data_IF_023171599868
#
_entry.id   IF_023171599868
#
_cell.length_a   1.000
_cell.length_b   1.000
_cell.length_c   1.000
_cell.angle_alpha   90.00
_cell.angle_beta   90.00
_cell.angle_gamma   90.00
#
_symmetry.space_group_name_H-M   'P 1'
#
loop_
_entity.id
_entity.type
_entity.pdbx_description
1 polymer ?
#
# COMPACT_ATOMS: atom_id res chain seq x y z
N UNK A 1 -12.38 21.06 -0.76
CA UNK A 1 -12.26 19.95 -1.46
C UNK A 1 -13.97 20.00 -2.58
N UNK A 2 -15.15 19.55 -1.54
CA UNK A 2 -16.71 19.63 -1.60
C UNK A 2 -16.45 20.87 -2.97
N UNK A 3 -15.93 21.93 -2.92
CA UNK A 3 -16.33 22.90 -4.40
C UNK A 3 -15.32 22.78 -5.17
N UNK A 4 -14.19 22.53 -5.07
CA UNK A 4 -13.85 21.68 -6.31
C UNK A 4 -13.93 20.62 -7.13
N UNK A 5 -14.43 19.56 -6.40
CA UNK A 5 -15.17 18.61 -6.52
C UNK A 5 -16.76 19.30 -7.45
N UNK A 6 -17.45 20.10 -7.05
CA UNK A 6 -18.79 20.36 -7.79
C UNK A 6 -18.18 21.21 -9.23
N UNK A 7 -17.10 22.13 -8.98
CA UNK A 7 -16.79 23.56 -9.77
C UNK A 7 -15.96 23.59 -10.62
N UNK A 8 -15.10 22.36 -10.46
CA UNK A 8 -13.81 22.16 -11.64
C UNK A 8 -13.56 20.48 -11.35
N UNK A 9 -14.04 19.34 -11.96
CA UNK A 9 -14.09 18.21 -12.11
C UNK A 9 -12.22 17.66 -12.73
N UNK A 10 -11.75 18.51 -13.52
CA UNK A 10 -10.83 18.50 -14.15
C UNK A 10 -9.35 18.42 -13.04
N UNK A 11 -9.25 19.68 -12.23
CA UNK A 11 -8.38 20.29 -11.25
C UNK A 11 -8.15 19.36 -10.12
N UNK A 12 -9.80 18.47 -9.71
CA UNK A 12 -9.88 17.51 -8.66
C UNK A 12 -9.13 16.56 -9.45
N UNK A 13 -9.16 15.80 -10.76
CA UNK A 13 -8.90 15.00 -11.01
C UNK A 13 -6.89 14.95 -10.95
N UNK A 14 -7.04 16.35 -11.32
CA UNK A 14 -5.36 16.39 -11.08
C UNK A 14 -4.55 16.82 -9.92
N UNK A 15 -5.37 17.41 -9.00
CA UNK A 15 -4.89 16.83 -7.47
C UNK A 15 -5.29 15.56 -6.73
N UNK A 16 -6.18 15.01 -7.17
CA UNK A 16 -6.67 13.24 -6.15
C UNK A 16 -5.98 12.10 -7.26
N UNK A 17 -5.47 12.64 -8.65
CA UNK A 17 -5.11 11.43 -9.85
C UNK A 17 -6.07 10.56 -9.99
N UNK A 18 -7.09 10.57 -9.61
CA UNK A 18 -8.98 9.63 -9.64
C UNK A 18 -10.14 10.51 -10.00
N UNK A 19 -10.81 10.06 -10.68
CA UNK A 19 -12.40 10.89 -10.73
C UNK A 19 -13.11 10.99 -9.76
N UNK A 20 -13.92 12.17 -9.50
CA UNK A 20 -14.49 11.72 -8.25
C UNK A 20 -15.69 10.68 -7.95
N UNK A 21 -16.34 10.17 -8.88
CA UNK A 21 -16.96 9.02 -8.58
C UNK A 21 -15.94 7.88 -7.81
N UNK A 22 -15.46 7.82 -8.20
CA UNK A 22 -14.08 6.78 -7.21
C UNK A 22 -14.24 7.05 -6.05
N UNK A 23 -13.63 8.30 -6.16
CA UNK A 23 -14.05 8.88 -4.49
C UNK A 23 -14.85 8.60 -3.82
N UNK A 24 -15.60 8.55 -4.51
CA UNK A 24 -17.33 8.72 -3.27
C UNK A 24 -17.48 7.19 -2.96
N UNK A 25 -16.90 6.48 -4.06
CA UNK A 25 -17.04 5.22 -3.81
C UNK A 25 -16.20 4.87 -3.18
N UNK A 26 -15.07 5.27 -3.17
CA UNK A 26 -13.47 4.97 -1.47
C UNK A 26 -14.14 5.19 -0.36
N UNK A 27 -14.60 6.65 -0.36
CA UNK A 27 -15.12 7.14 1.03
C UNK A 27 -16.41 6.48 0.99
N UNK A 28 -17.15 5.93 0.87
CA UNK A 28 -18.58 4.92 1.04
C UNK A 28 -18.52 3.58 1.86
N UNK A 29 -16.99 3.22 0.99
CA UNK A 29 -16.90 1.57 1.63
C UNK A 29 -15.64 1.97 3.06
N UNK A 30 -14.66 2.78 2.82
CA UNK A 30 -13.70 3.09 3.46
C UNK A 30 -14.02 3.81 4.38
N UNK A 31 -15.25 5.09 4.55
CA UNK A 31 -15.56 6.19 5.72
C UNK A 31 -16.30 5.10 6.95
N UNK A 32 -16.84 3.88 6.66
CA UNK A 32 -17.52 3.51 8.02
C UNK A 32 -16.22 3.08 9.19
N UNK A 33 -15.10 2.85 8.38
CA UNK A 33 -13.72 2.41 9.31
C UNK A 33 -12.73 3.57 10.06
N UNK A 34 -13.05 5.01 9.14
CA UNK A 34 -12.33 6.21 9.57
C UNK A 34 -13.32 6.98 10.35
N UNK A 35 -14.67 6.62 10.83
CA UNK A 35 -15.37 7.39 11.70
C UNK A 35 -15.12 6.78 12.73
N UNK A 36 -14.42 7.24 13.48
CA UNK A 36 -14.54 7.54 14.90
C UNK A 36 -14.90 8.31 15.94
N UNK A 37 -15.74 8.27 17.13
CA UNK A 37 -16.77 8.44 17.80
C UNK A 37 -15.98 9.85 18.69
N UNK A 38 -16.61 10.75 18.55
CA UNK A 38 -16.39 12.22 19.18
C UNK A 38 -15.99 11.89 20.29
N UNK A 39 -14.84 12.40 20.75
CA UNK A 39 -14.59 12.52 22.43
C UNK A 39 -15.61 13.67 23.16
N UNK A 40 -15.30 13.62 24.53
CA UNK A 40 -16.01 14.78 25.13
C UNK A 40 -15.06 16.27 24.88
N UNK A 41 -13.44 15.59 24.81
CA UNK A 41 -12.28 16.86 24.92
C UNK A 41 -12.38 16.93 22.98
N UNK A 42 -12.82 16.94 22.05
CA UNK A 42 -12.09 17.20 20.57
C UNK A 42 -13.15 16.42 19.86
N UNK A 43 -13.63 16.84 18.72
CA UNK A 43 -14.12 16.29 17.54
C UNK A 43 -13.42 15.56 16.34
N UNK A 44 -13.54 14.48 16.22
CA UNK A 44 -13.06 13.59 15.46
C UNK A 44 -12.75 14.31 13.84
N UNK A 45 -11.64 14.38 13.39
CA UNK A 45 -11.51 14.87 11.65
C UNK A 45 -12.76 14.14 11.08
N UNK A 46 -13.35 14.52 9.96
CA UNK A 46 -14.11 13.95 9.05
C UNK A 46 -13.54 12.68 8.19
N UNK A 47 -14.03 11.84 7.89
CA UNK A 47 -13.56 10.52 7.70
C UNK A 47 -13.33 11.25 5.84
N UNK A 48 -14.10 11.97 5.25
CA UNK A 48 -13.32 12.44 3.94
C UNK A 48 -12.28 13.35 3.93
N UNK A 49 -12.01 14.50 4.78
CA UNK A 49 -10.90 14.74 5.66
C UNK A 49 -9.34 13.79 5.47
N UNK A 50 -9.85 12.90 6.63
CA UNK A 50 -8.54 12.06 6.75
C UNK A 50 -7.93 10.87 5.16
N UNK A 51 -9.20 10.77 4.54
CA UNK A 51 -8.93 10.09 3.20
C UNK A 51 -8.27 11.15 2.43
N UNK A 52 -8.40 12.54 2.31
CA UNK A 52 -8.00 13.31 0.97
C UNK A 52 -6.93 13.53 1.79
N UNK A 53 -6.02 13.98 2.80
CA UNK A 53 -5.17 14.24 3.62
C UNK A 53 -4.14 13.05 3.43
N UNK A 54 -4.45 11.19 3.38
CA UNK A 54 -3.48 10.52 2.90
C UNK A 54 -3.47 10.13 1.86
N UNK A 55 -4.52 10.28 0.90
CA UNK A 55 -4.50 9.85 -0.33
C UNK A 55 -3.49 11.23 -0.80
N UNK A 56 -3.15 12.93 -0.45
CA UNK A 56 -2.72 13.71 -0.93
C UNK A 56 -0.73 13.57 -0.28
N UNK A 57 -0.95 12.49 0.70
CA UNK A 57 0.54 12.16 1.30
C UNK A 57 0.90 11.19 -0.02
N UNK A 58 0.25 10.12 -0.22
CA UNK A 58 0.45 9.47 -0.73
C UNK A 58 0.96 9.64 -2.29
N UNK A 59 0.13 10.35 -3.45
CA UNK A 59 0.60 11.03 -4.70
C UNK A 59 1.43 12.18 -4.13
N UNK A 60 1.61 13.25 -3.49
CA UNK A 60 2.74 14.06 -3.40
C UNK A 60 3.93 13.29 -3.01
N UNK A 61 4.12 13.07 -2.21
CA UNK A 61 5.11 11.95 -1.38
C UNK A 61 5.32 13.03 -0.32
N UNK A 62 5.09 14.44 -0.11
CA UNK A 62 5.17 15.28 0.45
C UNK A 62 5.47 14.94 1.99
N UNK A 63 6.24 15.55 2.94
CA UNK A 63 6.43 15.14 4.24
C UNK A 63 5.28 16.30 5.45
N UNK A 64 5.29 15.00 6.65
CA UNK A 64 4.00 15.54 7.66
C UNK A 64 4.21 17.21 8.12
N UNK A 65 6.09 17.48 8.10
CA UNK A 65 6.16 18.87 8.47
C UNK A 65 5.64 20.01 7.50
N UNK A 66 5.39 19.62 5.97
CA UNK A 66 5.29 20.79 5.09
C UNK A 66 3.51 20.55 5.18
N UNK A 67 2.50 19.13 5.22
CA UNK A 67 1.80 19.02 5.07
C UNK A 67 0.41 19.73 6.27
N UNK A 68 1.21 19.72 7.28
CA UNK A 68 0.94 20.73 8.53
C UNK A 68 0.08 21.83 8.46
N UNK A 69 0.47 23.04 7.52
CA UNK A 69 0.77 24.15 6.97
C UNK A 69 -0.53 24.03 5.83
N UNK A 70 -0.17 23.22 5.29
CA UNK A 70 -1.54 22.99 4.29
C UNK A 70 -3.00 22.39 4.28
N UNK A 71 -2.98 21.55 5.43
CA UNK A 71 -4.14 20.85 6.11
C UNK A 71 -4.82 21.24 7.30
N UNK A 72 -3.66 22.27 7.91
CA UNK A 72 -3.90 23.14 9.30
C UNK A 72 -4.11 21.73 10.54
N UNK A 73 -3.48 20.69 10.26
CA UNK A 73 -3.04 19.41 11.13
C UNK A 73 -2.27 19.24 11.43
N UNK A 74 -1.80 19.30 13.03
CA UNK A 74 -0.79 18.89 13.48
C UNK A 74 -0.13 17.79 12.95
N UNK A 75 1.36 17.32 12.85
CA UNK A 75 2.43 16.30 12.29
C UNK A 75 2.20 15.06 12.80
N UNK A 76 2.19 14.99 13.94
CA UNK A 76 1.89 13.83 15.49
C UNK A 76 0.32 13.60 15.06
N UNK A 77 -0.87 14.13 14.56
CA UNK A 77 -1.86 13.72 14.01
C UNK A 77 -2.22 12.94 12.80
N UNK A 78 -1.16 13.51 11.81
CA UNK A 78 -0.86 13.23 10.38
C UNK A 78 -0.18 11.53 10.71
N UNK A 79 0.89 11.65 11.60
CA UNK A 79 1.26 10.53 11.38
C UNK A 79 0.55 9.07 12.08
N UNK A 80 -0.69 9.44 12.56
CA UNK A 80 -1.43 8.24 13.24
C UNK A 80 -2.30 8.00 11.92
N UNK A 81 -3.06 9.01 11.63
CA UNK A 81 -4.01 9.30 10.42
C UNK A 81 -3.69 8.18 9.30
N UNK A 82 -2.50 8.51 8.97
CA UNK A 82 -2.08 8.40 7.64
C UNK A 82 -1.88 6.81 7.44
N UNK A 83 -1.50 5.88 8.66
CA UNK A 83 -1.04 4.17 8.48
C UNK A 83 -2.62 3.69 9.01
N UNK A 84 -3.39 4.27 10.01
CA UNK A 84 -5.21 4.23 10.05
C UNK A 84 -5.57 3.82 8.78
N UNK A 85 -5.59 4.95 7.56
CA UNK A 85 -6.21 5.04 6.43
C UNK A 85 -5.80 4.18 5.40
N UNK A 86 -4.44 4.15 5.61
CA UNK A 86 -3.84 2.81 4.49
C UNK A 86 -4.14 1.51 5.32
N UNK A 87 -4.17 1.18 6.48
CA UNK A 87 -4.90 -0.47 6.45
C UNK A 87 -6.41 -0.15 6.89
N UNK A 88 -7.54 0.77 6.82
CA UNK A 88 -8.24 0.42 6.03
C UNK A 88 -8.59 0.25 4.78
N UNK A 89 -7.98 1.18 3.90
CA UNK A 89 -7.92 0.76 2.46
C UNK A 89 -7.54 -0.92 2.18
N UNK A 90 -6.01 -1.38 2.76
CA UNK A 90 -6.05 -2.49 2.67
C UNK A 90 -6.96 -3.74 3.13
N UNK A 91 -7.54 -3.16 4.54
CA UNK A 91 -8.36 -4.64 4.65
C UNK A 91 -9.86 -4.33 3.89
N UNK A 92 -10.35 -3.56 3.03
CA UNK A 92 -11.34 -3.51 2.01
C UNK A 92 -10.84 -4.03 0.74
N UNK A 93 -9.97 -3.49 0.42
CA UNK A 93 -10.07 -3.50 -1.20
C UNK A 93 -8.87 -4.85 -1.55
N UNK A 94 -7.73 -5.32 -0.29
CA UNK A 94 -6.73 -6.95 -0.38
C UNK A 94 -7.47 -7.89 -1.33
N UNK A 95 -8.40 -8.21 -1.19
CA UNK A 95 -9.52 -9.07 -1.48
C UNK A 95 -10.20 -9.46 -2.83
N UNK A 96 -10.27 -7.88 -3.15
CA UNK A 96 -10.66 -7.23 -4.69
C UNK A 96 -9.71 -7.17 -4.98
N UNK A 97 -8.59 -6.98 -5.37
CA UNK A 97 -7.57 -6.30 -5.90
C UNK A 97 -6.20 -7.28 -6.22
N UNK A 98 -6.17 -8.27 -5.21
CA UNK A 98 -5.17 -9.38 -4.70
C UNK A 98 -5.67 -10.71 -4.90
N UNK A 99 -6.37 -11.30 -6.12
CA UNK A 99 -6.63 -12.64 -6.03
C UNK A 99 -5.47 -13.46 -6.43
N UNK A 100 -5.32 -14.38 -5.56
CA UNK A 100 -4.31 -15.69 -6.18
C UNK A 100 -5.04 -16.47 -6.73
N UNK A 101 -4.68 -16.87 -7.75
CA UNK A 101 -5.44 -18.76 -8.06
C UNK A 101 -5.16 -19.68 -7.64
N UNK A 102 -5.76 -20.47 -7.03
CA UNK A 102 -6.11 -21.36 -6.22
C UNK A 102 -6.08 -22.76 -7.53
N UNK A 103 -6.82 -22.29 -8.39
CA UNK A 103 -7.20 -23.52 -9.01
C UNK A 103 -6.05 -24.25 -10.42
N UNK A 104 -5.77 -25.22 -10.68
CA UNK A 104 -5.05 -25.44 -11.27
C UNK A 104 -5.34 -24.68 -13.15
N UNK A 105 -6.68 -24.56 -13.87
CA UNK A 105 -7.21 -24.38 -14.63
C UNK A 105 -6.96 -22.34 -14.64
N UNK A 106 -7.00 -21.80 -13.54
CA UNK A 106 -7.22 -20.49 -13.44
C UNK A 106 -5.55 -20.00 -13.85
N UNK A 107 -4.33 -21.17 -13.45
CA UNK A 107 -2.82 -21.04 -13.71
C UNK A 107 -2.90 -21.30 -15.33
N UNK A 108 -3.30 -22.05 -15.75
CA UNK A 108 -2.99 -22.16 -17.19
C UNK A 108 -3.72 -20.79 -18.01
N UNK A 109 -4.56 -20.35 -17.79
CA UNK A 109 -5.05 -19.02 -18.31
C UNK A 109 -4.43 -18.10 -18.47
N UNK A 110 -3.54 -18.01 -17.23
CA UNK A 110 -2.23 -16.68 -16.94
C UNK A 110 -1.26 -17.33 -18.40
N UNK A 111 -0.99 -18.71 -17.88
CA UNK A 111 0.07 -18.86 -19.25
C UNK A 111 -0.24 -18.38 -20.93
N UNK A 112 -1.61 -18.91 -20.88
CA UNK A 112 -1.69 -18.91 -22.25
C UNK A 112 -2.48 -17.40 -22.30
N UNK A 113 -2.49 -16.74 -21.48
CA UNK A 113 -2.24 -14.87 -21.72
C UNK A 113 -0.57 -14.37 -21.98
N UNK A 114 -0.07 -14.99 -21.15
CA UNK A 114 1.63 -14.84 -21.23
C UNK A 114 1.67 -15.25 -22.34
N UNK A 115 1.15 -16.35 -22.88
CA UNK A 115 1.95 -16.67 -24.63
C UNK A 115 1.24 -15.44 -25.43
N UNK A 116 -0.21 -15.32 -25.62
CA UNK A 116 -1.17 -14.72 -26.34
C UNK A 116 -0.18 -12.87 -26.38
N UNK A 117 0.33 -12.56 -25.19
CA UNK A 117 0.45 -11.22 -25.46
C UNK A 117 2.06 -10.73 -25.06
N UNK A 118 3.15 -11.61 -24.93
CA UNK A 118 4.39 -11.55 -24.45
C UNK A 118 5.15 -12.95 -25.29
N UNK A 119 4.33 -13.60 -25.93
CA UNK A 119 4.96 -15.02 -26.80
C UNK A 119 5.99 -15.41 -25.85
N UNK A 120 5.83 -15.62 -24.23
CA UNK A 120 6.23 -16.65 -23.10
C UNK A 120 5.49 -17.85 -22.96
N UNK A 121 5.60 -18.70 -23.58
CA UNK A 121 4.95 -20.44 -23.17
C UNK A 121 5.35 -20.41 -21.79
N UNK A 122 4.39 -21.48 -21.36
CA UNK A 122 4.08 -21.87 -19.68
C UNK A 122 4.93 -20.92 -18.60
N UNK A 123 4.48 -19.55 -18.78
CA UNK A 123 4.82 -18.72 -17.66
C UNK A 123 3.91 -18.38 -16.61
N UNK A 124 3.40 -18.53 -15.33
CA UNK A 124 2.42 -18.62 -14.33
C UNK A 124 2.75 -17.06 -13.89
N UNK A 125 3.66 -16.15 -14.01
CA UNK A 125 3.89 -14.93 -13.44
C UNK A 125 5.10 -14.69 -13.60
N UNK A 126 5.17 -13.32 -13.59
CA UNK A 126 7.07 -12.73 -13.41
C UNK A 126 7.01 -12.05 -12.33
N UNK A 127 7.97 -12.36 -11.62
CA UNK A 127 8.57 -12.28 -9.69
C UNK A 127 9.90 -11.31 -10.13
N UNK A 128 9.22 -9.86 -9.35
CA UNK A 128 10.65 -9.16 -8.98
C UNK A 128 10.60 -8.47 -8.22
N UNK A 129 12.19 -8.17 -7.51
CA UNK A 129 12.13 -7.63 -6.23
C UNK A 129 12.30 -5.99 -6.12
N UNK A 130 12.08 -5.13 -5.97
CA UNK A 130 12.44 -3.64 -5.69
C UNK A 130 12.83 -3.70 -4.34
N UNK A 131 13.34 -2.58 -4.40
CA UNK A 131 14.51 -1.93 -3.11
C UNK A 131 13.51 -0.47 -2.97
N UNK A 132 12.60 -0.19 -2.04
CA UNK A 132 11.86 1.00 -1.88
C UNK A 132 12.61 1.50 -0.74
N UNK A 133 13.36 2.76 -1.04
CA UNK A 133 13.81 3.90 0.00
C UNK A 133 13.36 3.77 0.67
N UNK A 134 13.60 4.00 2.07
CA UNK A 134 12.70 4.34 3.47
C UNK A 134 13.51 5.24 4.36
N UNK A 135 12.67 6.88 4.40
CA UNK A 135 13.53 7.97 5.31
C UNK A 135 13.65 7.24 6.38
N UNK A 136 13.28 6.34 7.00
CA UNK A 136 13.53 5.73 8.43
C UNK A 136 13.34 4.13 8.39
N UNK A 137 14.67 4.07 9.09
CA UNK A 137 14.51 2.59 10.24
C UNK A 137 13.61 2.02 10.72
N UNK A 138 12.90 1.40 10.64
CA UNK A 138 11.91 0.35 11.35
C UNK A 138 12.50 -0.10 13.09
N UNK A 139 12.20 0.47 14.11
CA UNK A 139 12.70 0.33 15.49
C UNK A 139 13.47 -0.61 15.26
N UNK A 140 14.24 -0.95 15.99
CA UNK A 140 15.60 -2.01 16.42
C UNK A 140 16.09 -2.74 15.58
N UNK A 141 15.84 -1.61 13.82
CA UNK A 141 16.40 -2.64 12.90
C UNK A 141 17.99 -2.33 12.74
N UNK A 142 18.57 -3.16 12.82
CA UNK A 142 20.25 -3.20 13.14
C UNK A 142 20.73 -2.82 11.12
N UNK A 143 22.40 -2.96 11.13
CA UNK A 143 22.94 -2.51 10.05
C UNK A 143 22.21 -3.68 8.68
N UNK A 144 21.37 -4.50 9.01
CA UNK A 144 20.86 -5.13 7.72
C UNK A 144 20.26 -4.59 6.78
N UNK A 145 19.74 -3.22 6.93
CA UNK A 145 18.55 -2.39 6.62
C UNK A 145 19.36 -1.38 5.73
N UNK A 146 20.74 -1.08 6.14
CA UNK A 146 21.70 -0.21 5.44
C UNK A 146 22.35 -0.39 4.26
N UNK A 147 21.87 0.01 3.51
CA UNK A 147 23.07 0.17 2.21
C UNK A 147 24.34 0.97 2.31
N UNK A 148 25.10 0.87 1.64
CA UNK A 148 26.67 1.71 1.54
C UNK A 148 26.39 2.72 1.57
N UNK A 149 25.28 3.39 0.69
CA UNK A 149 24.78 5.13 0.32
C UNK A 149 24.48 5.54 1.42
N UNK A 150 24.13 4.91 2.64
CA UNK A 150 23.67 5.29 3.58
C UNK A 150 21.61 5.77 3.22
N UNK A 151 21.09 4.42 2.76
CA UNK A 151 19.48 5.00 2.66
C UNK A 151 19.31 3.39 3.72
N UNK A 152 18.11 3.76 4.75
CA UNK A 152 17.26 2.57 4.60
C UNK A 152 16.61 1.92 3.38
N UNK A 153 16.38 0.58 3.20
CA UNK A 153 15.38 0.68 2.33
C UNK A 153 14.80 -0.85 2.91
N UNK A 154 13.33 -0.66 1.95
CA UNK A 154 12.11 -2.76 2.26
C UNK A 154 11.91 -2.79 1.14
N UNK A 155 12.60 -4.13 1.12
CA UNK A 155 12.43 -4.80 0.13
C UNK A 155 10.80 -5.34 -0.38
N UNK A 156 9.98 -4.66 -1.14
CA UNK A 156 8.75 -5.36 -1.96
C UNK A 156 9.73 -6.32 -2.81
N UNK A 157 8.81 -7.22 -2.81
CA UNK A 157 8.62 -8.58 -3.84
C UNK A 157 7.31 -8.93 -4.08
N UNK A 158 6.87 -9.02 -5.45
CA UNK A 158 5.80 -9.54 -5.83
C UNK A 158 5.72 -10.09 -7.56
N UNK A 159 4.80 -10.78 -7.24
CA UNK A 159 4.46 -11.39 -8.26
C UNK A 159 3.05 -10.81 -9.67
N UNK A 160 3.49 -10.97 -10.58
CA UNK A 160 2.64 -9.91 -11.51
C UNK A 160 1.86 -10.98 -12.98
N UNK A 161 0.86 -10.83 -13.16
CA UNK A 161 0.06 -11.44 -14.19
C UNK A 161 0.58 -10.93 -15.66
N UNK A 162 0.26 -11.42 -16.58
CA UNK A 162 0.36 -11.10 -17.93
C UNK A 162 0.00 -9.63 -18.26
N UNK A 163 -1.62 -9.26 -17.53
CA UNK A 163 -2.34 -7.85 -17.44
C UNK A 163 -1.67 -6.85 -16.40
N UNK A 164 -0.25 -6.81 -16.12
CA UNK A 164 -0.11 -6.12 -14.93
C UNK A 164 -0.45 -6.07 -13.70
N UNK A 165 -1.55 -6.92 -13.45
CA UNK A 165 -2.66 -7.21 -12.00
C UNK A 165 -1.21 -7.88 -11.19
N UNK A 166 -1.24 -7.51 -9.90
CA UNK A 166 -0.53 -8.28 -8.72
C UNK A 166 -1.46 -9.54 -8.13
N UNK A 167 -0.56 -10.70 -8.39
CA UNK A 167 -0.78 -12.15 -8.00
C UNK A 167 -0.73 -12.32 -6.47
N UNK A 168 0.22 -11.76 -6.49
CA UNK A 168 1.37 -11.94 -4.65
C UNK A 168 2.24 -10.73 -4.74
N UNK A 169 2.14 -10.60 -3.16
CA UNK A 169 3.06 -9.62 -2.75
C UNK A 169 3.70 -9.87 -1.23
N UNK A 170 4.93 -10.03 -0.81
CA UNK A 170 5.14 -9.76 0.11
C UNK A 170 6.29 -8.66 0.57
N UNK A 171 6.42 -8.25 1.93
CA UNK A 171 6.50 -6.41 1.86
C UNK A 171 7.30 -6.79 2.92
N UNK A 172 8.80 -6.53 3.45
CA UNK A 172 9.85 -6.51 4.69
C UNK A 172 10.75 -7.71 4.64
N UNK A 173 10.95 -8.21 3.31
CA UNK A 173 12.16 -9.06 3.73
C UNK A 173 13.55 -8.17 3.89
N UNK A 174 14.61 -8.97 4.25
CA UNK A 174 15.76 -8.18 4.93
C UNK A 174 16.64 -7.89 3.50
N UNK A 175 17.08 -6.87 3.59
CA UNK A 175 17.68 -5.84 2.77
C UNK A 175 18.95 -6.73 1.98
N UNK A 176 19.53 -7.33 2.53
CA UNK A 176 20.55 -8.42 2.48
C UNK A 176 20.15 -10.13 1.75
N UNK A 177 18.90 -9.97 1.54
CA UNK A 177 18.67 -11.19 1.47
C UNK A 177 18.00 -11.55 -0.18
N UNK A 178 19.10 -12.27 -0.88
CA UNK A 178 18.56 -12.55 -2.47
C UNK A 178 17.04 -12.37 -2.67
N UNK A 179 16.54 -12.79 -3.79
CA UNK A 179 15.15 -13.08 -4.16
C UNK A 179 14.76 -14.34 -4.19
N UNK A 180 15.54 -15.38 -4.14
CA UNK A 180 15.79 -16.74 -4.00
C UNK A 180 15.59 -17.02 -2.13
N UNK A 181 15.67 -16.23 -1.74
CA UNK A 181 15.71 -16.02 -0.02
C UNK A 181 14.51 -15.13 0.13
N UNK A 182 13.72 -14.72 -0.22
CA UNK A 182 13.08 -14.30 0.01
C UNK A 182 11.67 -14.65 -0.02
N UNK A 183 11.50 -15.29 -1.51
CA UNK A 183 10.70 -16.56 -1.95
C UNK A 183 10.66 -17.54 -0.80
N UNK A 184 11.92 -18.45 -0.73
CA UNK A 184 12.29 -19.73 0.20
C UNK A 184 11.72 -19.03 1.80
N UNK A 185 11.65 -17.80 2.10
CA UNK A 185 11.41 -17.61 3.72
C UNK A 185 9.52 -17.29 3.53
N UNK A 186 9.07 -16.62 2.21
CA UNK A 186 7.83 -16.50 2.42
C UNK A 186 6.63 -17.59 2.81
N UNK A 187 6.07 -17.62 3.59
CA UNK A 187 4.70 -18.91 4.38
C UNK A 187 4.95 -19.82 2.78
N UNK A 188 4.55 -21.06 3.40
CA UNK A 188 4.26 -22.49 2.26
C UNK A 188 2.74 -22.08 1.66
N UNK A 189 2.91 -21.86 0.37
CA UNK A 189 1.60 -21.80 0.12
C UNK A 189 1.55 -20.25 -0.32
N UNK A 190 0.95 -19.75 -1.83
CA UNK A 190 0.42 -18.62 -2.54
C UNK A 190 -0.60 -18.87 -1.77
N UNK A 191 -0.72 -17.94 -0.62
CA UNK A 191 -1.87 -17.42 -0.12
C UNK A 191 -1.65 -16.25 -0.79
N UNK A 192 -3.30 -15.19 -0.80
CA UNK A 192 -3.22 -13.82 -1.07
C UNK A 192 -2.56 -12.96 0.83
N UNK A 193 -1.80 -12.82 1.02
CA UNK A 193 -1.26 -12.68 2.32
C UNK A 193 -0.26 -11.13 1.29
N UNK A 194 -0.97 -10.42 1.79
CA UNK A 194 -0.49 -9.00 1.86
C UNK A 194 -0.07 -9.11 3.08
N UNK A 195 0.99 -9.45 3.96
CA UNK A 195 1.97 -9.79 5.03
C UNK A 195 2.58 -8.31 4.95
N UNK A 196 1.29 -7.12 5.63
CA UNK A 196 1.77 -6.22 6.35
C UNK A 196 2.35 -6.49 7.53
N UNK A 197 3.47 -7.88 7.67
CA UNK A 197 3.97 -7.81 8.78
C UNK A 197 5.41 -7.02 8.75
N UNK A 198 5.03 -5.99 9.71
CA UNK A 198 6.48 -5.75 10.24
C UNK A 198 6.74 -6.71 11.04
N UNK A 199 7.72 -7.37 10.49
CA UNK A 199 8.25 -9.31 10.93
C UNK A 199 9.09 -8.46 11.64
N UNK A 200 8.79 -8.20 13.33
CA UNK A 200 9.65 -7.81 14.56
C UNK A 200 9.02 -6.38 14.41
N UNK A 201 8.14 -5.83 14.80
CA UNK A 201 7.58 -4.53 15.61
C UNK A 201 6.92 -4.45 17.03
N UNK A 202 6.12 -5.87 17.46
CA UNK A 202 5.06 -5.69 18.30
C UNK A 202 5.61 -7.30 19.03
N UNK A 203 6.57 -7.77 19.46
CA UNK A 203 6.49 -8.49 20.42
C UNK A 203 8.17 -8.64 20.93
N UNK A 204 7.94 -7.69 21.88
CA UNK A 204 8.95 -7.83 23.09
C UNK A 204 8.17 -6.23 24.33
N UNK A 205 7.03 -6.87 24.94
CA UNK A 205 6.82 -6.39 25.88
C UNK A 205 6.88 -7.16 27.13
N UNK A 206 7.31 -7.49 27.75
CA UNK A 206 7.54 -7.61 29.09
C UNK A 206 9.44 -7.42 29.55
#
# INVERSE_FOLDING_TARGET
MVELRNEDTRAFQNFMRMPPAVYDELLARVGRRLSIEDTFMRHSLEPGLKLELTLQHIISGNTYASMKFTWRVPHNTISVIVPQVCGAIIAEYLDQVMVCPSTPNQWHQIADRFLQKWNFPHTWGAIDGKHVACCRCPENSGPMYFNYKGFYFILLFAMVDADYKFIWADIGGFGSASDAQVFNGSAPGMRPAVVVGIRNALSTRT
#
